data_IF_594067158794
#
_entry.id   IF_594067158794
#
_cell.length_a   1.000
_cell.length_b   1.000
_cell.length_c   1.000
_cell.angle_alpha   90.00
_cell.angle_beta   90.00
_cell.angle_gamma   90.00
#
_symmetry.space_group_name_H-M   'P 1'
#
loop_
_entity.id
_entity.type
_entity.pdbx_description
1 polymer ?
#
# COMPACT_ATOMS: atom_id res chain seq x y z
N UNK A 1 -6.09 6.83 10.24
CA UNK A 1 -7.22 8.19 9.63
C UNK A 1 -8.19 8.68 10.29
N UNK A 2 -8.01 10.29 10.69
CA UNK A 2 -8.61 10.73 11.23
C UNK A 2 -10.02 10.99 10.45
N UNK A 3 -11.18 11.15 11.36
CA UNK A 3 -12.41 10.64 10.95
C UNK A 3 -13.08 12.44 10.63
N UNK A 4 -12.82 12.62 9.44
CA UNK A 4 -12.65 14.00 8.72
C UNK A 4 -14.19 14.66 9.26
N UNK A 5 -15.22 13.91 9.41
CA UNK A 5 -16.21 14.99 10.03
C UNK A 5 -16.16 15.28 11.58
N UNK A 6 -15.43 14.45 12.19
CA UNK A 6 -15.17 14.50 14.01
C UNK A 6 -14.14 16.40 13.98
N UNK A 7 -13.15 15.68 13.06
CA UNK A 7 -11.88 16.76 12.88
C UNK A 7 -12.33 18.13 12.37
N UNK A 8 -13.69 18.06 11.55
CA UNK A 8 -14.59 19.69 11.27
C UNK A 8 -15.08 19.99 12.32
N UNK A 9 -15.58 19.10 12.82
CA UNK A 9 -16.87 19.65 13.83
C UNK A 9 -15.80 20.44 15.34
N UNK A 10 -14.69 19.47 15.96
CA UNK A 10 -13.65 19.86 16.52
C UNK A 10 -12.98 21.14 16.09
N UNK A 11 -12.69 21.45 15.23
CA UNK A 11 -12.19 22.92 14.82
C UNK A 11 -12.62 23.83 14.01
N UNK A 12 -14.31 23.61 14.10
CA UNK A 12 -15.16 24.78 13.63
C UNK A 12 -14.83 25.86 13.93
N UNK A 13 -14.67 26.05 15.57
CA UNK A 13 -14.63 27.70 15.69
C UNK A 13 -13.35 28.04 14.73
N UNK A 14 -12.21 27.71 15.16
CA UNK A 14 -11.01 28.24 14.09
C UNK A 14 -11.14 28.06 12.97
N UNK A 15 -11.94 27.65 11.95
CA UNK A 15 -11.96 27.91 10.52
C UNK A 15 -12.94 28.60 10.28
N UNK A 16 -14.18 28.86 11.05
CA UNK A 16 -15.36 29.94 11.21
C UNK A 16 -13.91 31.10 11.34
N UNK A 17 -13.71 31.04 12.22
CA UNK A 17 -12.58 32.78 12.62
C UNK A 17 -11.50 32.84 11.88
N UNK A 18 -11.08 31.42 10.94
CA UNK A 18 -9.71 31.70 10.07
C UNK A 18 -9.61 31.93 8.42
N UNK A 19 -10.78 31.32 7.94
CA UNK A 19 -10.82 31.15 6.50
C UNK A 19 -10.91 32.08 5.97
N UNK A 20 -9.93 32.76 4.81
CA UNK A 20 -10.24 34.40 4.60
C UNK A 20 -10.73 33.93 3.16
N UNK A 21 -11.54 33.64 2.45
CA UNK A 21 -12.20 33.87 1.47
C UNK A 21 -13.41 32.38 1.34
N UNK A 22 -15.10 32.21 2.50
CA UNK A 22 -15.78 31.82 2.29
C UNK A 22 -16.61 31.96 0.80
N UNK A 23 -16.62 32.90 0.31
CA UNK A 23 -17.17 33.03 -1.09
C UNK A 23 -16.31 31.74 -2.16
N UNK A 24 -14.98 32.04 -2.49
CA UNK A 24 -14.69 31.10 -3.08
C UNK A 24 -14.47 29.33 -2.70
N UNK A 25 -14.80 28.96 -1.54
CA UNK A 25 -14.94 28.12 -0.91
C UNK A 25 -16.40 27.85 -1.36
N UNK A 26 -17.57 28.49 -1.00
CA UNK A 26 -18.97 28.06 -1.61
C UNK A 26 -18.90 27.72 -3.44
N UNK A 27 -18.29 28.58 -4.02
CA UNK A 27 -18.06 28.57 -5.48
C UNK A 27 -17.47 27.00 -5.79
N UNK A 28 -16.54 26.44 -5.23
CA UNK A 28 -16.27 25.21 -5.13
C UNK A 28 -16.76 24.34 -5.04
N UNK A 29 -17.82 24.75 -4.12
CA UNK A 29 -18.84 23.32 -3.66
C UNK A 29 -19.48 23.18 -4.14
N UNK A 30 -20.28 24.43 -4.85
CA UNK A 30 -21.26 24.68 -6.18
C UNK A 30 -20.99 23.80 -7.32
N UNK A 31 -19.60 24.22 -7.61
CA UNK A 31 -19.07 23.53 -8.58
C UNK A 31 -19.00 21.78 -8.55
N UNK A 32 -18.73 21.50 -7.17
CA UNK A 32 -18.94 20.12 -6.91
C UNK A 32 -19.98 19.32 -7.08
N UNK A 33 -21.14 20.26 -7.12
CA UNK A 33 -22.48 20.16 -6.68
C UNK A 33 -22.84 19.71 -5.34
N UNK A 34 -22.20 19.74 -4.33
CA UNK A 34 -21.81 19.68 -2.93
C UNK A 34 -23.03 20.57 -2.17
N UNK A 35 -23.53 21.73 -2.97
CA UNK A 35 -24.25 22.68 -2.51
C UNK A 35 -25.35 23.33 -3.33
N UNK A 36 -26.77 23.30 -3.18
CA UNK A 36 -27.79 24.16 -3.79
C UNK A 36 -27.06 25.37 -5.27
N UNK A 37 -28.14 26.14 -5.41
CA UNK A 37 -28.25 26.99 -6.06
C UNK A 37 -28.80 28.22 -4.92
N UNK A 38 -29.41 27.87 -4.35
CA UNK A 38 -30.43 28.39 -3.02
C UNK A 38 -29.08 28.80 -1.77
N UNK A 39 -28.79 26.87 -1.58
CA UNK A 39 -27.85 27.06 -0.61
C UNK A 39 -26.73 28.21 -0.88
N UNK A 40 -25.84 28.40 -1.49
CA UNK A 40 -24.92 29.43 -2.32
C UNK A 40 -25.12 30.61 -2.46
N UNK A 41 -26.60 30.95 -2.87
CA UNK A 41 -27.40 32.79 -2.63
C UNK A 41 -27.28 33.15 -1.06
N UNK A 42 -27.72 32.38 -0.32
CA UNK A 42 -28.02 32.42 1.01
C UNK A 42 -26.10 32.66 1.95
N UNK A 43 -25.77 31.51 1.81
CA UNK A 43 -24.32 32.03 2.03
C UNK A 43 -23.69 33.08 1.44
N UNK A 44 -23.71 33.61 0.41
CA UNK A 44 -23.51 35.02 0.17
C UNK A 44 -23.97 36.13 0.23
N UNK A 45 -25.14 35.75 0.17
CA UNK A 45 -26.35 37.18 1.03
C UNK A 45 -26.24 37.89 2.52
N UNK A 46 -25.19 36.42 3.15
CA UNK A 46 -24.84 36.94 4.92
C UNK A 46 -23.43 38.16 4.92
N UNK A 47 -23.58 38.52 5.92
CA UNK A 47 -22.71 40.01 6.05
C UNK A 47 -21.25 39.88 6.34
N UNK A 48 -21.10 38.96 7.02
CA UNK A 48 -19.80 38.85 7.63
C UNK A 48 -18.95 37.37 6.93
N UNK A 49 -17.95 37.30 6.95
CA UNK A 49 -17.35 35.92 6.35
C UNK A 49 -17.33 34.92 7.34
N UNK A 50 -17.48 35.47 9.14
CA UNK A 50 -17.72 33.97 9.96
C UNK A 50 -19.31 33.40 9.90
N UNK A 51 -20.20 34.34 9.28
CA UNK A 51 -21.67 33.88 9.52
C UNK A 51 -21.82 33.39 7.45
N UNK A 52 -20.66 33.85 6.48
CA UNK A 52 -20.93 32.92 5.48
C UNK A 52 -20.14 31.68 5.59
N UNK A 53 -18.74 31.12 6.68
CA UNK A 53 -18.84 29.97 6.95
C UNK A 53 -19.51 28.87 7.49
N UNK A 54 -20.12 29.99 8.69
CA UNK A 54 -21.40 28.66 9.48
C UNK A 54 -22.36 28.81 8.37
N UNK A 55 -23.28 29.36 7.73
CA UNK A 55 -23.70 29.07 6.29
C UNK A 55 -24.04 27.97 5.66
N UNK A 56 -22.25 27.71 5.46
CA UNK A 56 -22.21 26.38 4.30
C UNK A 56 -21.65 25.29 5.62
N UNK A 57 -21.55 25.32 6.85
CA UNK A 57 -21.14 23.98 8.03
C UNK A 57 -22.92 23.92 8.00
N UNK A 58 -24.02 24.84 8.44
CA UNK A 58 -24.83 24.74 9.09
C UNK A 58 -25.98 24.08 7.84
N UNK A 59 -25.71 23.71 6.26
CA UNK A 59 -26.26 22.94 5.33
C UNK A 59 -25.18 21.32 5.17
N UNK A 60 -24.41 21.03 6.25
CA UNK A 60 -23.98 19.66 6.30
C UNK A 60 -24.30 18.93 6.83
N UNK A 61 -25.15 17.65 5.93
CA UNK A 61 -26.06 17.04 6.68
C UNK A 61 -25.96 15.23 6.34
N UNK A 62 -24.81 15.12 5.62
CA UNK A 62 -24.11 13.89 5.18
C UNK A 62 -22.67 13.90 5.60
N UNK A 63 -22.03 12.69 5.35
CA UNK A 63 -21.03 12.50 5.55
C UNK A 63 -20.37 13.03 4.50
N UNK A 64 -20.74 12.58 2.92
CA UNK A 64 -20.29 13.17 1.77
C UNK A 64 -19.61 14.56 1.62
N UNK A 65 -20.78 15.57 2.42
CA UNK A 65 -20.68 17.38 2.53
C UNK A 65 -19.84 17.19 3.51
N UNK A 66 -19.15 16.56 4.22
CA UNK A 66 -18.00 16.50 5.21
C UNK A 66 -16.58 16.29 4.44
N UNK A 67 -16.52 15.36 3.65
CA UNK A 67 -15.70 15.19 2.77
C UNK A 67 -15.43 15.95 1.43
N UNK A 68 -16.15 16.49 0.92
CA UNK A 68 -16.12 17.79 -0.08
C UNK A 68 -15.56 18.70 0.22
N UNK A 69 -16.09 19.14 2.09
CA UNK A 69 -15.65 20.75 2.34
C UNK A 69 -14.16 20.37 2.74
N UNK A 70 -13.76 19.06 3.30
CA UNK A 70 -12.46 18.79 3.81
C UNK A 70 -11.40 18.81 2.47
N UNK A 71 -12.05 18.79 1.40
CA UNK A 71 -11.11 18.54 0.02
C UNK A 71 -10.87 19.67 -0.43
N UNK A 72 -11.97 21.01 -0.58
CA UNK A 72 -12.04 22.01 -0.92
C UNK A 72 -11.41 23.21 0.66
N UNK A 73 -11.30 22.42 1.37
CA UNK A 73 -10.24 23.10 2.45
C UNK A 73 -8.82 22.72 2.12
N UNK A 74 -8.52 21.44 1.93
CA UNK A 74 -7.24 21.14 1.52
C UNK A 74 -6.87 22.12 0.06
N UNK A 75 -7.62 22.15 -0.73
CA UNK A 75 -7.33 23.09 -2.18
C UNK A 75 -6.78 24.21 -1.83
N UNK A 76 -7.76 24.20 -1.42
CA UNK A 76 -7.84 26.43 -1.20
C UNK A 76 -7.28 27.25 0.15
N UNK A 77 -7.17 26.28 1.41
CA UNK A 77 -6.66 26.96 2.59
C UNK A 77 -5.39 25.86 3.52
N UNK A 78 -4.88 25.02 2.85
CA UNK A 78 -4.13 24.28 3.08
C UNK A 78 -3.30 24.43 4.54
N UNK A 79 -2.60 25.40 4.53
CA UNK A 79 -2.12 26.54 5.34
C UNK A 79 -3.29 26.26 6.81
N UNK A 80 -4.02 26.45 6.98
CA UNK A 80 -5.04 26.82 7.94
C UNK A 80 -5.39 25.07 8.58
N UNK A 81 -5.09 23.92 7.82
CA UNK A 81 -5.80 22.68 8.00
C UNK A 81 -4.25 22.13 8.62
N UNK A 82 -3.41 22.50 7.95
CA UNK A 82 -2.01 21.98 8.41
C UNK A 82 -1.52 22.57 9.89
N UNK A 83 -2.30 23.59 9.94
CA UNK A 83 -1.95 24.32 11.33
C UNK A 83 -3.19 23.74 12.71
N UNK A 84 -4.18 23.50 12.11
CA UNK A 84 -5.14 22.46 12.93
C UNK A 84 -4.53 21.40 13.04
N UNK A 85 -3.86 20.67 12.55
CA UNK A 85 -3.64 19.30 12.71
C UNK A 85 -2.65 19.31 13.53
N UNK A 86 -1.54 19.78 13.35
CA UNK A 86 -0.28 20.32 14.44
C UNK A 86 -0.72 19.94 15.28
N UNK A 87 -1.73 21.64 16.02
CA UNK A 87 -2.28 21.57 17.23
C UNK A 87 -2.94 20.51 17.84
N UNK A 88 -3.75 20.21 16.94
CA UNK A 88 -4.49 18.95 17.65
C UNK A 88 -3.45 18.06 18.14
N UNK A 89 -2.29 17.42 17.66
CA UNK A 89 -1.15 16.58 17.93
C UNK A 89 -0.89 16.92 19.50
N UNK A 90 -0.48 18.57 19.17
CA UNK A 90 -0.16 19.09 20.62
C UNK A 90 -1.22 18.95 22.30
N UNK A 91 -2.10 19.65 22.07
CA UNK A 91 -3.29 19.18 22.55
C UNK A 91 -4.03 17.83 23.00
N UNK A 92 -3.14 16.97 22.39
CA UNK A 92 -3.56 15.56 22.72
C UNK A 92 -2.39 15.08 23.95
N UNK A 93 -1.64 15.78 24.18
CA UNK A 93 -0.92 15.95 25.96
C UNK A 93 -1.35 16.37 26.85
N UNK A 94 -2.28 15.76 27.40
CA UNK A 94 -3.04 16.00 29.03
C UNK A 94 -2.83 17.56 29.60
N UNK A 95 -4.03 17.96 29.26
CA UNK A 95 -4.28 18.93 30.40
C UNK A 95 -5.71 18.88 31.37
N UNK A 96 -5.60 17.10 31.92
CA UNK A 96 -6.33 16.82 32.50
C UNK A 96 -6.48 15.93 33.26
N UNK A 97 -5.19 15.98 34.61
CA UNK A 97 -5.45 14.97 36.12
C UNK A 97 -3.94 15.43 36.81
N UNK A 98 -4.54 16.57 37.88
CA UNK A 98 -3.59 16.35 39.23
C UNK A 98 -3.71 15.51 39.68
N UNK A 99 -3.08 14.48 39.73
CA UNK A 99 -2.75 13.54 40.77
C UNK A 99 -1.51 12.58 40.46
N UNK A 100 -0.54 12.49 41.47
CA UNK A 100 0.42 12.24 41.49
C UNK A 100 1.25 10.63 41.65
N UNK A 101 0.57 9.64 41.13
CA UNK A 101 1.23 8.70 41.06
C UNK A 101 2.60 8.21 39.92
N UNK A 102 3.54 7.76 40.27
CA UNK A 102 4.73 7.78 38.96
C UNK A 102 4.30 7.04 37.91
N UNK A 103 3.76 7.81 36.78
CA UNK A 103 4.26 6.79 35.33
C UNK A 103 5.20 6.69 34.98
N UNK A 104 5.43 5.77 34.31
CA UNK A 104 7.20 5.41 33.87
C UNK A 104 7.22 6.20 33.26
N UNK A 105 8.89 6.79 32.53
CA UNK A 105 9.66 7.88 32.11
C UNK A 105 9.08 7.15 30.26
N UNK A 106 9.00 8.27 29.82
CA UNK A 106 8.21 8.06 28.30
C UNK A 106 9.27 7.87 27.70
N UNK A 107 9.15 5.98 27.68
CA UNK A 107 10.13 5.23 26.85
C UNK A 107 10.90 5.66 25.87
N UNK A 108 12.38 6.19 25.61
CA UNK A 108 13.13 6.71 25.13
C UNK A 108 12.88 6.10 23.26
N UNK A 109 12.36 7.58 23.38
CA UNK A 109 12.16 7.65 21.01
C UNK A 109 11.99 6.83 20.71
N UNK A 110 10.40 6.51 20.61
CA UNK A 110 9.33 5.58 20.05
C UNK A 110 9.93 5.97 18.23
N UNK A 111 10.83 5.37 17.97
CA UNK A 111 11.71 5.92 16.37
C UNK A 111 10.67 4.93 15.22
N UNK A 112 9.66 5.80 15.08
CA UNK A 112 8.64 5.43 14.03
C UNK A 112 8.98 5.49 12.63
N UNK A 113 8.50 4.45 11.55
CA UNK A 113 9.25 4.38 9.99
C UNK A 113 8.42 5.59 9.83
N UNK A 114 7.60 6.30 10.23
CA UNK A 114 6.33 7.35 9.63
C UNK A 114 7.10 8.62 9.69
N UNK A 115 8.65 8.80 10.37
CA UNK A 115 9.24 9.95 10.56
C UNK A 115 10.14 9.91 9.06
N UNK A 116 10.37 8.85 8.88
CA UNK A 116 12.00 8.52 7.68
C UNK A 116 11.16 8.36 6.64
N UNK A 117 10.58 8.72 6.29
CA UNK A 117 9.62 8.87 5.08
C UNK A 117 10.66 8.62 3.44
N UNK A 118 11.28 8.99 3.70
CA UNK A 118 12.52 8.95 2.47
C UNK A 118 13.82 8.39 2.56
N UNK A 119 14.86 8.05 2.18
CA UNK A 119 15.94 7.57 2.35
C UNK A 119 17.08 8.44 3.02
N UNK A 120 17.22 9.94 2.62
CA UNK A 120 18.06 11.19 2.95
C UNK A 120 17.90 11.53 4.51
N UNK A 121 16.39 11.45 4.95
CA UNK A 121 15.66 11.35 6.15
C UNK A 121 16.35 10.48 7.06
N UNK A 122 15.94 8.95 6.86
CA UNK A 122 16.84 7.69 7.32
C UNK A 122 18.70 8.32 7.38
N UNK A 123 19.27 8.59 6.37
CA UNK A 123 20.86 8.61 6.00
C UNK A 123 20.61 10.04 7.74
N UNK A 124 20.17 10.93 7.32
CA UNK A 124 20.51 12.50 8.08
C UNK A 124 20.34 11.68 9.62
N UNK A 125 19.51 11.01 10.29
CA UNK A 125 19.12 10.29 11.36
C UNK A 125 20.32 9.46 11.85
N UNK A 126 20.89 8.88 10.79
CA UNK A 126 21.67 7.55 10.52
C UNK A 126 23.19 7.87 11.10
N UNK A 127 23.45 9.68 10.45
CA UNK A 127 24.70 10.64 10.75
C UNK A 127 24.66 10.92 12.39
N UNK A 128 23.65 11.53 12.85
CA UNK A 128 23.02 12.12 13.78
C UNK A 128 23.10 11.01 14.98
N UNK A 129 23.16 9.87 14.87
CA UNK A 129 23.11 8.98 16.11
C UNK A 129 24.31 7.59 15.97
N UNK A 130 24.92 7.91 14.68
CA UNK A 130 26.13 6.65 14.64
C UNK A 130 26.83 5.89 15.68
N UNK A 131 27.77 6.94 16.59
CA UNK A 131 28.14 6.18 17.55
C UNK A 131 27.63 5.06 17.99
N UNK A 132 26.25 5.63 18.54
CA UNK A 132 25.41 4.84 19.33
C UNK A 132 24.52 3.49 18.21
N UNK A 133 24.66 3.56 17.25
CA UNK A 133 23.95 2.58 16.41
C UNK A 133 25.64 1.85 15.87
N UNK A 134 26.30 1.95 15.60
CA UNK A 134 27.48 1.29 15.95
C UNK A 134 27.79 0.65 17.23
N UNK A 135 27.74 1.23 18.23
CA UNK A 135 28.42 0.66 19.62
C UNK A 135 26.86 -0.79 19.82
N UNK A 136 25.94 -0.19 19.73
CA UNK A 136 24.62 -1.31 19.97
C UNK A 136 25.22 -2.19 18.78
N UNK A 137 25.47 -2.34 17.66
CA UNK A 137 25.89 -3.49 16.65
C UNK A 137 27.32 -3.72 16.74
N UNK A 138 28.30 -3.35 17.06
CA UNK A 138 29.78 -4.02 17.76
C UNK A 138 29.04 -4.74 19.09
N UNK A 139 28.24 -4.49 19.97
CA UNK A 139 27.75 -5.42 21.05
C UNK A 139 26.95 -6.67 20.75
N UNK A 140 25.97 -6.69 19.46
CA UNK A 140 25.15 -7.48 19.17
C UNK A 140 26.28 -9.08 18.36
N UNK A 141 26.93 -8.14 17.81
CA UNK A 141 27.71 -9.02 16.47
C UNK A 141 29.27 -9.59 16.95
N UNK A 142 30.04 -8.53 18.01
CA UNK A 142 31.35 -9.16 18.07
C UNK A 142 32.53 -8.59 17.00
N UNK A 143 33.48 -8.48 18.18
CA UNK A 143 34.44 -8.52 16.99
C UNK A 143 34.87 -9.09 15.58
N UNK A 144 34.45 -10.10 15.47
CA UNK A 144 35.02 -11.05 14.50
C UNK A 144 33.85 -10.67 13.58
N UNK A 145 32.40 -10.84 13.54
CA UNK A 145 31.15 -10.57 12.50
C UNK A 145 31.44 -9.24 12.34
N UNK A 146 31.64 -8.10 13.15
CA UNK A 146 31.64 -7.03 12.98
C UNK A 146 32.96 -6.33 12.11
N UNK A 147 34.23 -7.57 12.07
CA UNK A 147 35.02 -7.23 11.24
C UNK A 147 34.83 -7.51 9.71
N UNK A 148 33.86 -8.72 9.94
CA UNK A 148 33.15 -9.47 8.68
C UNK A 148 32.35 -8.26 7.83
N UNK A 149 31.40 -7.71 8.82
CA UNK A 149 30.76 -6.73 8.14
C UNK A 149 31.58 -5.90 7.27
N UNK A 150 32.26 -5.07 8.38
CA UNK A 150 32.68 -3.83 7.41
C UNK A 150 33.36 -3.85 6.30
N UNK A 151 33.99 -5.50 6.50
CA UNK A 151 35.21 -5.84 4.84
C UNK A 151 33.74 -6.36 3.95
N UNK A 152 32.82 -6.25 3.69
CA UNK A 152 31.46 -6.85 3.09
C UNK A 152 31.46 -5.32 2.35
N UNK A 153 31.10 -4.33 3.30
CA UNK A 153 30.54 -3.10 3.41
C UNK A 153 31.46 -1.72 2.42
N UNK A 154 32.71 -2.78 2.52
CA UNK A 154 33.77 -1.64 1.63
C UNK A 154 33.71 -1.79 0.42
N UNK A 155 33.12 -2.69 -0.64
CA UNK A 155 32.46 -3.25 -1.65
C UNK A 155 31.35 -2.97 -2.15
N UNK A 156 30.78 -2.22 -1.26
CA UNK A 156 29.19 -1.70 -1.42
C UNK A 156 29.03 -0.48 -1.48
N UNK A 157 27.89 -0.25 -2.28
CA UNK A 157 27.21 1.26 -1.85
C UNK A 157 25.64 1.06 -1.48
N UNK A 158 25.19 1.85 -0.81
CA UNK A 158 23.51 2.04 -0.54
C UNK A 158 22.81 2.37 -2.17
N UNK A 159 21.39 1.28 -2.13
CA UNK A 159 20.40 1.99 -2.72
C UNK A 159 19.86 2.87 -2.47
N UNK A 160 19.72 4.07 -3.15
CA UNK A 160 19.22 5.53 -2.87
C UNK A 160 17.98 5.10 -2.85
N UNK A 161 16.91 3.81 -2.25
CA UNK A 161 15.70 4.12 -2.25
C UNK A 161 15.28 3.02 -0.77
N UNK A 162 13.89 3.65 0.02
CA UNK A 162 13.87 3.32 1.21
C UNK A 162 12.04 2.71 0.61
N UNK A 163 11.83 1.77 0.04
CA UNK A 163 10.65 1.09 -0.40
C UNK A 163 10.33 -0.26 -0.12
N UNK A 164 9.76 -0.89 0.03
CA UNK A 164 8.99 -2.20 0.82
C UNK A 164 7.71 -2.50 -0.22
N UNK A 165 7.99 -3.52 -1.04
CA UNK A 165 7.03 -3.93 -1.42
C UNK A 165 6.63 -5.46 -1.46
N UNK A 166 5.35 -6.39 -1.50
CA UNK A 166 4.64 -7.31 -1.09
C UNK A 166 5.84 -8.45 -1.17
N UNK A 167 6.63 -8.57 -2.30
CA UNK A 167 7.93 -9.25 -2.18
C UNK A 167 9.10 -8.83 -0.94
N UNK A 168 9.76 -8.10 -0.86
CA UNK A 168 10.18 -7.33 0.19
C UNK A 168 9.70 -7.95 1.84
N UNK A 169 8.02 -7.80 1.48
CA UNK A 169 7.71 -8.24 3.16
C UNK A 169 7.73 -9.47 3.17
N UNK A 170 7.44 -10.61 1.74
CA UNK A 170 7.47 -12.03 1.85
C UNK A 170 9.08 -12.30 2.68
N UNK A 171 9.61 -12.21 1.49
CA UNK A 171 11.31 -12.13 1.80
C UNK A 171 11.87 -11.97 3.32
N UNK A 172 11.39 -10.72 4.01
CA UNK A 172 11.60 -10.23 5.34
C UNK A 172 11.14 -10.96 6.62
N UNK A 173 9.88 -11.78 6.22
CA UNK A 173 9.11 -12.92 6.84
C UNK A 173 9.78 -14.02 6.91
N UNK A 174 10.31 -14.52 6.16
CA UNK A 174 10.67 -15.60 5.30
C UNK A 174 11.95 -15.58 5.91
N UNK A 175 12.77 -14.47 6.33
CA UNK A 175 14.20 -14.79 6.46
C UNK A 175 14.79 -15.03 7.86
N UNK A 176 15.32 -16.69 7.79
CA UNK A 176 15.97 -16.92 9.12
C UNK A 176 16.79 -16.14 9.72
N UNK A 177 17.77 -16.07 9.03
CA UNK A 177 18.85 -15.58 9.44
C UNK A 177 18.63 -13.84 9.81
N UNK A 178 17.89 -13.50 9.65
CA UNK A 178 17.29 -11.93 10.16
C UNK A 178 16.72 -12.37 11.26
N UNK A 179 15.40 -13.26 11.56
CA UNK A 179 14.89 -13.81 12.77
C UNK A 179 15.59 -14.12 13.99
N UNK A 180 16.53 -14.69 13.20
CA UNK A 180 17.77 -14.67 14.05
C UNK A 180 18.50 -13.83 14.63
N UNK A 181 19.11 -13.02 14.07
CA UNK A 181 19.73 -11.65 14.17
C UNK A 181 18.88 -11.01 14.99
N UNK A 182 17.40 -10.74 14.22
CA UNK A 182 16.71 -9.72 15.31
C UNK A 182 16.47 -10.51 16.86
N UNK A 183 16.58 -11.30 17.12
CA UNK A 183 16.07 -12.29 18.56
C UNK A 183 17.77 -12.31 19.38
N UNK A 184 18.68 -12.71 18.78
CA UNK A 184 19.94 -13.12 19.59
C UNK A 184 20.82 -12.37 18.97
N UNK A 185 22.34 -12.72 19.40
CA UNK A 185 23.70 -12.46 19.27
C UNK A 185 23.69 -13.37 17.95
N UNK A 186 23.91 -12.94 17.17
CA UNK A 186 24.30 -14.08 16.15
C UNK A 186 25.30 -12.75 14.54
N UNK A 187 25.39 -14.08 13.24
CA UNK A 187 25.37 -13.10 12.23
C UNK A 187 24.70 -12.28 11.50
N UNK A 188 25.65 -11.36 10.98
CA UNK A 188 24.31 -10.55 10.40
C UNK A 188 24.04 -10.65 9.29
N UNK A 189 22.36 -10.47 8.94
CA UNK A 189 21.80 -11.02 8.22
C UNK A 189 22.08 -10.70 6.57
N UNK A 190 22.11 -11.66 5.53
CA UNK A 190 22.77 -11.25 4.43
C UNK A 190 21.53 -10.52 3.37
N UNK A 191 20.26 -10.36 3.92
CA UNK A 191 18.73 -9.99 3.33
C UNK A 191 19.41 -8.73 3.25
N UNK A 192 19.86 -8.12 4.30
CA UNK A 192 19.79 -6.52 4.44
C UNK A 192 20.81 -5.81 3.27
N UNK A 193 22.05 -6.77 3.31
CA UNK A 193 23.07 -6.58 1.65
C UNK A 193 22.00 -6.48 0.42
N UNK A 194 21.34 -7.50 0.50
CA UNK A 194 20.88 -7.45 -0.83
C UNK A 194 19.59 -6.26 -1.16
N UNK A 195 19.21 -6.03 -0.12
CA UNK A 195 18.12 -5.24 -0.15
C UNK A 195 17.96 -3.67 -0.61
N UNK A 196 19.27 -3.05 0.61
CA UNK A 196 19.64 -2.12 0.46
C UNK A 196 20.75 -1.45 0.14
N UNK A 197 21.94 -2.45 -0.52
CA UNK A 197 23.28 -2.50 -0.71
C UNK A 197 23.63 -3.32 -2.29
N UNK A 198 23.78 -2.50 -3.10
CA UNK A 198 24.53 -2.69 -4.17
C UNK A 198 26.08 -2.98 -4.20
N UNK A 199 26.57 -3.98 -5.23
CA UNK A 199 28.02 -3.84 -5.45
C UNK A 199 28.78 -2.71 -5.90
N UNK A 200 29.37 -2.09 -5.44
CA UNK A 200 30.24 -0.96 -5.82
C UNK A 200 30.59 -1.57 -7.15
N UNK A 201 29.71 -0.58 -8.50
CA UNK A 201 30.13 -0.99 -9.86
C UNK A 201 31.86 -0.33 -9.47
N UNK A 202 32.92 -1.42 -9.79
CA UNK A 202 34.16 -1.35 -10.26
C UNK A 202 34.13 -0.28 -11.47
N UNK A 203 34.54 1.53 -10.82
CA UNK A 203 35.12 2.28 -12.29
C UNK A 203 36.29 1.55 -12.15
N UNK A 204 35.59 0.06 -13.19
CA UNK A 204 37.27 -0.02 -14.62
C UNK A 204 36.98 1.33 -14.99
N UNK A 205 38.32 1.81 -14.77
CA UNK A 205 39.12 2.70 -15.79
C UNK A 205 39.23 2.21 -17.15
N UNK A 206 38.41 1.94 -18.24
CA UNK A 206 38.64 1.81 -19.47
C UNK A 206 39.68 2.36 -20.03
N UNK A 207 40.98 2.81 -19.53
CA UNK A 207 42.09 3.07 -20.24
C UNK A 207 42.66 1.74 -20.91
N UNK A 208 42.83 2.06 -22.08
CA UNK A 208 42.65 0.20 -22.94
C UNK A 208 44.68 -0.17 -22.63
N UNK A 209 44.16 -1.18 -21.47
CA UNK A 209 44.89 -2.20 -21.99
C UNK A 209 44.64 -3.79 -21.60
N UNK A 210 45.08 -4.47 -22.35
CA UNK A 210 44.08 -5.81 -22.56
C UNK A 210 45.14 -6.53 -21.54
N UNK A 211 44.32 -7.37 -20.46
CA UNK A 211 44.96 -8.13 -19.58
C UNK A 211 43.58 -9.08 -19.22
N UNK A 212 44.47 -10.30 -19.01
CA UNK A 212 43.91 -11.81 -19.39
C UNK A 212 42.66 -11.95 -18.53
N UNK A 213 41.30 -12.43 -18.95
CA UNK A 213 40.53 -13.53 -18.09
C UNK A 213 40.61 -14.25 -16.93
N UNK A 214 40.42 -13.15 -16.05
CA UNK A 214 40.34 -13.98 -14.18
C UNK A 214 39.20 -14.47 -14.74
N UNK A 215 38.48 -15.73 -15.12
CA UNK A 215 37.05 -15.97 -14.80
C UNK A 215 36.50 -15.82 -13.70
N UNK A 216 35.52 -15.24 -13.53
CA UNK A 216 34.18 -15.76 -12.51
C UNK A 216 34.16 -16.57 -12.52
N UNK A 217 33.97 -17.45 -10.64
CA UNK A 217 33.24 -18.35 -10.40
C UNK A 217 31.84 -17.88 -11.04
N UNK A 218 31.69 -18.79 -11.54
CA UNK A 218 30.17 -19.41 -12.41
C UNK A 218 29.20 -19.10 -11.33
N UNK A 219 28.07 -18.31 -11.73
CA UNK A 219 26.81 -18.01 -11.12
C UNK A 219 26.15 -19.60 -11.28
N UNK A 220 26.25 -20.60 -10.26
CA UNK A 220 25.54 -21.94 -9.93
C UNK A 220 23.83 -21.48 -10.48
N UNK A 221 23.63 -21.70 -11.00
CA UNK A 221 21.68 -21.29 -11.16
C UNK A 221 21.25 -22.37 -10.26
N UNK A 222 20.32 -21.74 -9.12
CA UNK A 222 19.96 -22.26 -8.09
C UNK A 222 18.82 -22.70 -8.85
N UNK A 223 18.47 -23.95 -9.81
CA UNK A 223 17.19 -24.28 -10.30
C UNK A 223 16.64 -25.25 -9.27
N UNK A 224 15.93 -24.45 -8.80
CA UNK A 224 14.59 -24.36 -7.66
C UNK A 224 13.43 -25.33 -8.78
N UNK A 225 13.99 -26.82 -8.98
CA UNK A 225 12.66 -27.89 -9.28
C UNK A 225 11.76 -27.93 -8.38
N UNK A 226 10.52 -27.79 -8.24
CA UNK A 226 9.68 -28.39 -7.22
C UNK A 226 9.80 -29.89 -7.24
N UNK A 227 9.91 -31.01 -6.17
CA UNK A 227 9.92 -32.10 -5.88
C UNK A 227 7.86 -32.08 -6.22
N UNK A 228 7.77 -33.03 -7.72
CA UNK A 228 6.68 -33.68 -7.78
C UNK A 228 6.75 -34.69 -6.72
N UNK A 229 5.61 -34.64 -5.64
CA UNK A 229 5.05 -35.69 -4.88
C UNK A 229 4.36 -37.06 -6.10
N UNK A 230 5.29 -37.62 -6.24
CA UNK A 230 4.81 -39.23 -6.63
C UNK A 230 3.97 -39.50 -5.80
N UNK A 231 2.69 -39.76 -5.86
CA UNK A 231 1.79 -40.95 -5.11
C UNK A 231 2.44 -41.84 -5.68
N UNK A 232 3.32 -43.15 -4.95
CA UNK A 232 3.34 -44.39 -4.65
C UNK A 232 2.51 -45.40 -4.62
N UNK A 233 1.98 -45.84 -5.01
CA UNK A 233 1.21 -47.22 -4.63
C UNK A 233 1.94 -48.18 -4.61
N UNK A 234 2.40 -48.69 -3.39
CA UNK A 234 2.49 -50.34 -3.21
C UNK A 234 1.46 -50.98 -2.07
N UNK A 235 0.80 -52.01 -2.52
CA UNK A 235 0.07 -52.83 -1.76
C UNK A 235 0.88 -54.02 -1.07
N UNK A 236 0.01 -54.74 -0.07
CA UNK A 236 0.15 -55.76 0.47
C UNK A 236 1.56 -56.61 0.29
N UNK A 237 2.17 -57.28 1.28
CA UNK A 237 1.93 -58.49 1.89
C UNK A 237 2.18 -58.70 3.12
N UNK A 238 2.27 -59.75 3.62
CA UNK A 238 1.23 -59.94 4.85
C UNK A 238 2.57 -60.90 5.93
N UNK A 239 2.78 -60.22 7.15
CA UNK A 239 2.81 -61.28 7.74
C UNK A 239 2.29 -61.51 9.58
N UNK A 240 1.74 -61.94 9.87
CA UNK A 240 0.91 -62.56 11.03
C UNK A 240 1.53 -63.36 11.98
N UNK A 241 2.50 -63.16 13.22
CA UNK A 241 2.24 -64.03 14.24
C UNK A 241 2.67 -63.41 15.33
N UNK A 242 1.93 -64.07 16.71
CA UNK A 242 1.22 -63.87 18.20
C UNK A 242 2.80 -63.68 18.71
N UNK A 243 2.31 -62.87 19.96
CA UNK A 243 2.61 -63.11 21.24
C UNK A 243 2.10 -61.92 22.56
N UNK A 244 0.94 -61.77 23.66
CA UNK A 244 1.01 -62.52 24.67
C UNK A 244 2.76 -62.37 25.23
N UNK A 245 2.46 -61.52 26.51
CA UNK A 245 1.81 -61.26 27.64
C UNK A 245 1.82 -59.79 28.31
N UNK A 246 1.35 -59.52 28.60
CA UNK A 246 0.61 -59.17 29.90
C UNK A 246 1.19 -57.99 31.13
N UNK A 247 0.39 -57.78 32.06
CA UNK A 247 0.50 -56.35 33.69
C UNK A 247 0.19 -55.21 33.50
N UNK A 248 -1.17 -54.69 33.20
CA UNK A 248 -1.44 -54.15 34.34
C UNK A 248 -1.02 -53.11 35.39
N UNK A 249 -1.70 -51.81 35.05
CA UNK A 249 -1.72 -50.98 36.45
C UNK A 249 -2.37 -49.78 36.29
N UNK A 250 -3.29 -49.49 36.92
CA UNK A 250 -4.71 -48.52 37.36
C UNK A 250 -4.09 -47.26 37.44
N UNK A 251 -5.09 -46.00 37.36
CA UNK A 251 -4.87 -44.66 37.77
C UNK A 251 -5.31 -43.38 36.40
N UNK A 252 -6.71 -43.38 36.58
CA UNK A 252 -7.78 -42.91 36.48
C UNK A 252 -7.84 -41.45 37.63
N UNK A 253 -8.87 -40.68 36.84
CA UNK A 253 -9.17 -39.74 37.35
C UNK A 253 -9.80 -38.63 35.99
N UNK A 254 -11.46 -38.98 35.92
CA UNK A 254 -11.64 -38.38 34.66
C UNK A 254 -12.85 -37.18 36.08
N UNK A 255 -13.35 -36.41 36.34
CA UNK A 255 -14.44 -35.79 36.36
C UNK A 255 -13.93 -34.22 36.53
N UNK A 256 -15.13 -33.86 36.80
CA UNK A 256 -15.65 -32.02 36.92
C UNK A 256 -15.69 -31.70 35.09
N UNK A 257 -17.07 -31.10 34.70
CA UNK A 257 -18.64 -30.61 35.08
C UNK A 257 -19.14 -30.74 33.81
N UNK A 258 -20.54 -31.44 34.33
CA UNK A 258 -21.55 -31.01 33.06
C UNK A 258 -22.61 -30.47 34.09
N UNK A 259 -23.84 -29.87 32.95
CA UNK A 259 -25.40 -29.11 33.40
C UNK A 259 -25.48 -28.18 34.50
N UNK A 260 -26.23 -26.79 34.01
CA UNK A 260 -27.62 -27.12 33.90
C UNK A 260 -28.16 -26.08 33.32
N UNK A 261 -29.18 -26.23 32.21
CA UNK A 261 -29.82 -25.25 31.79
C UNK A 261 -31.08 -24.35 33.16
N UNK A 262 -31.64 -23.75 33.12
CA UNK A 262 -33.16 -23.74 33.04
C UNK A 262 -33.66 -22.76 31.89
N UNK A 263 -34.87 -23.50 30.69
CA UNK A 263 -35.87 -22.76 30.57
C UNK A 263 -36.74 -22.41 31.40
N UNK A 264 -37.75 -21.21 30.22
CA UNK A 264 -38.83 -21.20 31.13
C UNK A 264 -39.84 -20.72 29.80
N UNK A 265 -41.32 -21.07 29.68
CA UNK A 265 -42.09 -20.33 28.08
C UNK A 265 -43.01 -19.28 29.32
N UNK A 266 -42.84 -18.29 28.32
CA UNK A 266 -44.61 -17.86 28.22
C UNK A 266 -45.34 -17.03 26.79
N UNK A 267 -46.37 -17.83 26.59
CA UNK A 267 -46.78 -17.02 24.97
C UNK A 267 -48.08 -16.40 25.35
N UNK A 268 -48.24 -15.43 24.19
CA UNK A 268 -49.39 -14.94 23.71
C UNK A 268 -49.71 -14.09 22.69
N UNK A 269 -50.49 -14.07 21.68
CA UNK A 269 -52.10 -14.49 21.22
C UNK A 269 -52.78 -13.33 20.59
N UNK A 270 -52.73 -13.25 19.59
CA UNK A 270 -54.13 -12.15 18.40
C UNK A 270 -53.26 -11.31 17.07
N UNK A 271 -53.64 -11.86 16.00
CA UNK A 271 -54.84 -11.02 15.57
C UNK A 271 -54.91 -9.75 15.41
N UNK A 272 -55.44 -9.03 14.64
CA UNK A 272 -55.73 -9.67 13.12
C UNK A 272 -55.94 -8.42 11.64
N UNK A 273 -55.65 -8.75 10.89
CA UNK A 273 -56.33 -8.24 9.04
C UNK A 273 -56.44 -6.50 9.61
N UNK A 274 -56.31 -5.76 8.38
CA UNK A 274 -56.99 -5.24 7.38
C UNK A 274 -56.36 -5.07 5.92
N UNK A 275 -57.42 -5.00 4.94
CA UNK A 275 -57.03 -4.65 3.30
C UNK A 275 -57.97 -3.27 3.31
N UNK A 276 -57.56 -2.43 2.46
CA UNK A 276 -57.98 -1.98 1.45
C UNK A 276 -56.78 -0.71 0.55
N UNK A 277 -56.66 -1.09 -0.93
CA UNK A 277 -57.51 -1.11 -2.06
C UNK A 277 -58.06 0.40 -2.39
N UNK A 278 -57.42 1.45 -3.35
CA UNK A 278 -57.82 1.53 -4.90
C UNK A 278 -56.81 1.80 -5.31
N UNK A 279 -56.40 2.45 -6.93
CA UNK A 279 -57.55 2.00 -7.84
C UNK A 279 -57.74 3.57 -8.27
N UNK A 280 -57.68 4.47 -9.28
CA UNK A 280 -57.11 4.20 -10.35
C UNK A 280 -57.53 5.80 -11.64
N UNK A 281 -56.81 5.73 -12.96
CA UNK A 281 -56.95 6.57 -13.76
C UNK A 281 -56.82 8.35 -13.96
N UNK A 282 -56.51 8.94 -14.44
CA UNK A 282 -56.94 8.88 -15.71
C UNK A 282 -55.43 9.81 -16.53
N UNK A 283 -54.75 9.67 -17.62
CA UNK A 283 -55.43 10.27 -18.86
C UNK A 283 -54.69 11.65 -19.17
N UNK A 284 -54.36 12.45 -19.73
CA UNK A 284 -54.50 12.78 -21.37
C UNK A 284 -53.04 12.91 -22.27
N UNK A 285 -52.88 12.46 -23.66
CA UNK A 285 -52.11 13.05 -24.44
C UNK A 285 -52.89 13.28 -25.13
N UNK A 286 -52.75 14.37 -26.84
CA UNK A 286 -51.81 14.35 -27.17
C UNK A 286 -50.92 14.88 -28.67
N UNK A 287 -49.94 14.89 -29.02
CA UNK A 287 -49.64 15.85 -30.29
C UNK A 287 -48.88 17.55 -29.67
N UNK A 288 -47.99 18.09 -30.81
CA UNK A 288 -47.72 18.20 -32.05
C UNK A 288 -45.86 18.39 -31.79
N UNK A 289 -45.20 18.83 -32.92
CA UNK A 289 -44.40 18.74 -34.17
C UNK A 289 -43.30 18.28 -34.86
N UNK A 290 -43.34 18.40 -35.94
CA UNK A 290 -41.87 18.19 -36.54
C UNK A 290 -41.03 19.38 -36.47
N UNK A 291 -39.58 19.79 -36.07
CA UNK A 291 -39.18 20.35 -37.03
C UNK A 291 -37.61 19.81 -37.55
N UNK A 292 -37.87 20.53 -38.69
CA UNK A 292 -35.87 20.42 -39.13
C UNK A 292 -35.49 21.77 -38.66
N UNK A 293 -34.01 21.40 -38.93
CA UNK A 293 -32.95 22.49 -38.93
C UNK A 293 -31.96 21.57 -39.50
N UNK A 294 -30.99 23.00 -40.08
CA UNK A 294 -30.15 22.64 -41.62
C UNK A 294 -28.49 22.60 -40.74
N UNK A 295 -27.77 22.19 -41.64
CA UNK A 295 -26.57 22.12 -41.53
C UNK A 295 -25.93 23.37 -41.44
N UNK A 296 -24.16 22.96 -40.62
CA UNK A 296 -23.58 24.18 -41.07
C UNK A 296 -21.97 23.52 -41.69
N UNK A 297 -21.33 23.97 -42.54
CA UNK A 297 -20.57 23.36 -43.49
C UNK A 297 -19.46 24.54 -42.64
N UNK A 298 -17.68 24.11 -42.14
CA UNK A 298 -17.23 25.00 -41.80
C UNK A 298 -16.16 24.97 -42.51
N UNK A 299 -15.80 25.48 -43.48
CA UNK A 299 -14.20 25.02 -44.37
C UNK A 299 -13.14 25.72 -43.84
N UNK A 300 -12.25 24.85 -43.45
CA UNK A 300 -10.45 25.85 -43.32
C UNK A 300 -9.77 25.38 -44.12
N UNK A 301 -8.98 26.27 -44.79
CA UNK A 301 -7.98 26.35 -45.74
C UNK A 301 -6.79 25.38 -45.67
N UNK A 302 -6.50 25.10 -46.82
CA UNK A 302 -4.55 24.97 -46.60
C UNK A 302 -4.28 25.75 -47.97
N UNK A 303 -3.51 25.94 -48.11
CA UNK A 303 -2.70 26.93 -48.87
C UNK A 303 -0.87 26.00 -49.26
N UNK A 304 -0.42 26.29 -50.09
CA UNK A 304 0.84 25.78 -50.30
C UNK A 304 2.21 26.21 -49.49
N UNK A 305 3.08 26.21 -49.55
CA UNK A 305 3.49 25.93 -51.04
C UNK A 305 4.97 25.11 -50.43
N UNK A 306 5.66 24.70 -51.78
CA UNK A 306 7.26 23.90 -52.06
C UNK A 306 8.62 24.49 -51.79
N UNK A 307 9.53 23.42 -51.02
CA UNK A 307 11.05 23.68 -51.71
C UNK A 307 11.71 22.77 -51.82
N UNK A 308 12.30 22.67 -53.07
CA UNK A 308 13.82 21.77 -53.25
C UNK A 308 14.66 21.82 -52.34
N UNK A 309 15.73 20.69 -52.57
CA UNK A 309 16.96 21.00 -52.25
C UNK A 309 17.41 19.21 -52.28
N UNK A 310 18.47 19.52 -53.05
CA UNK A 310 19.11 17.91 -53.53
C UNK A 310 20.34 17.63 -53.30
N UNK A 311 20.71 15.99 -53.25
CA UNK A 311 21.21 15.25 -52.92
C UNK A 311 22.74 15.35 -52.23
N UNK A 312 23.05 14.65 -51.42
CA UNK A 312 24.69 14.12 -51.55
C UNK A 312 24.20 12.40 -51.52
N UNK A 313 24.78 11.74 -52.12
CA UNK A 313 25.05 9.91 -51.36
C UNK A 313 26.36 9.97 -50.38
N UNK A 314 26.07 9.24 -49.59
CA UNK A 314 27.45 8.33 -48.94
C UNK A 314 27.10 7.33 -48.69
N UNK A 315 27.60 6.15 -48.91
CA UNK A 315 27.68 4.88 -48.44
C UNK A 315 28.22 4.89 -46.99
N UNK A 316 27.69 4.13 -46.13
CA UNK A 316 28.30 3.75 -45.01
C UNK A 316 27.59 2.87 -44.39
N UNK A 317 28.31 1.34 -44.54
CA UNK A 317 27.43 -0.21 -44.29
C UNK A 317 27.44 -0.16 -42.77
N UNK A 318 26.62 0.09 -42.67
CA UNK A 318 26.22 -0.53 -41.02
C UNK A 318 25.45 -1.43 -41.01
N UNK A 319 26.46 -2.33 -39.79
CA UNK A 319 26.05 -3.36 -39.56
C UNK A 319 24.76 -4.09 -39.03
N UNK A 320 23.58 -4.73 -39.61
CA UNK A 320 22.61 -4.64 -39.18
C UNK A 320 22.29 -5.34 -37.73
N UNK A 321 21.67 -4.80 -37.32
CA UNK A 321 21.86 -4.66 -35.46
C UNK A 321 20.83 -6.25 -36.21
N UNK A 322 21.06 -7.26 -35.37
CA UNK A 322 19.87 -8.59 -34.89
C UNK A 322 18.62 -8.09 -34.27
N UNK A 323 18.27 -8.16 -35.10
CA UNK A 323 16.06 -7.85 -34.28
C UNK A 323 16.39 -9.32 -33.85
N UNK A 324 16.53 -9.59 -32.62
CA UNK A 324 16.81 -10.43 -31.66
C UNK A 324 14.86 -10.44 -31.26
N UNK A 325 14.41 -11.47 -31.66
CA UNK A 325 12.87 -11.10 -31.52
C UNK A 325 11.90 -11.17 -30.19
N UNK A 326 12.00 -10.52 -29.72
CA UNK A 326 11.33 -10.44 -28.28
C UNK A 326 9.58 -9.97 -28.48
N UNK A 327 9.01 -10.86 -29.69
CA UNK A 327 7.44 -10.66 -29.35
C UNK A 327 6.85 -11.80 -29.21
N UNK A 328 7.32 -12.82 -28.45
CA UNK A 328 6.54 -13.99 -28.02
C UNK A 328 6.59 -13.85 -26.60
N UNK A 329 7.07 -12.32 -26.02
CA UNK A 329 7.08 -11.91 -24.56
C UNK A 329 5.51 -10.82 -24.46
N UNK A 330 5.86 -10.13 -25.80
CA UNK A 330 4.25 -9.21 -25.61
C UNK A 330 2.88 -10.15 -25.96
N UNK A 331 2.85 -10.89 -26.61
CA UNK A 331 1.78 -11.74 -26.92
C UNK A 331 1.01 -12.23 -26.15
N UNK A 332 2.11 -12.71 -25.13
CA UNK A 332 1.53 -13.27 -23.69
C UNK A 332 0.68 -12.81 -22.59
N UNK A 333 1.21 -11.06 -22.33
CA UNK A 333 0.63 -9.52 -21.99
C UNK A 333 -0.56 -9.05 -22.49
N UNK A 334 -0.47 -9.34 -23.96
CA UNK A 334 -1.96 -9.27 -24.16
C UNK A 334 -3.21 -10.27 -23.92
N UNK A 335 -2.96 -11.72 -23.59
CA UNK A 335 -3.27 -12.68 -23.34
C UNK A 335 -3.79 -12.75 -22.35
N UNK A 336 -2.36 -12.20 -21.22
CA UNK A 336 -3.05 -12.14 -19.96
C UNK A 336 -3.89 -11.36 -19.71
N UNK A 337 -4.40 -9.63 -20.14
CA UNK A 337 -5.10 -8.79 -20.01
C UNK A 337 -6.08 -8.87 -20.40
N UNK A 338 -6.37 -9.70 -21.38
CA UNK A 338 -8.07 -9.82 -22.08
C UNK A 338 -8.42 -10.87 -20.89
N UNK A 339 -7.98 -11.82 -20.47
CA UNK A 339 -8.43 -13.04 -19.57
C UNK A 339 -8.86 -12.11 -18.02
N UNK A 340 -8.09 -11.47 -18.07
CA UNK A 340 -8.41 -10.40 -16.58
C UNK A 340 -9.93 -9.38 -16.80
N UNK A 341 -9.96 -8.99 -18.12
CA UNK A 341 -11.06 -8.49 -18.15
C UNK A 341 -12.23 -9.05 -18.42
N UNK A 342 -11.91 -10.15 -18.94
CA UNK A 342 -13.08 -11.29 -19.01
C UNK A 342 -13.66 -11.68 -17.80
N UNK A 343 -12.87 -12.06 -16.58
CA UNK A 343 -13.23 -12.86 -15.43
C UNK A 343 -14.20 -11.37 -14.95
N UNK A 344 -13.22 -10.18 -15.08
CA UNK A 344 -13.70 -8.88 -14.34
C UNK A 344 -15.27 -8.74 -14.90
N UNK A 345 -15.54 -8.93 -16.49
CA UNK A 345 -17.03 -8.91 -16.84
C UNK A 345 -18.06 -9.63 -16.31
N UNK A 346 -17.48 -10.84 -16.44
CA UNK A 346 -17.99 -12.17 -15.47
C UNK A 346 -18.55 -12.01 -14.03
N UNK A 347 -17.29 -11.20 -13.24
CA UNK A 347 -17.58 -10.93 -12.33
C UNK A 347 -19.13 -9.89 -11.71
N UNK A 348 -18.74 -9.21 -12.38
CA UNK A 348 -19.62 -7.90 -12.87
C UNK A 348 -20.79 -8.21 -12.90
N UNK A 349 -21.29 -9.15 -13.50
CA UNK A 349 -22.56 -9.31 -14.51
C UNK A 349 -22.92 -10.63 -13.29
N UNK A 350 -22.69 -10.84 -12.54
CA UNK A 350 -22.76 -11.94 -11.38
C UNK A 350 -23.33 -11.03 -9.92
N UNK A 351 -22.79 -9.92 -10.13
CA UNK A 351 -22.82 -9.00 -9.10
C UNK A 351 -24.04 -8.05 -9.18
N UNK A 352 -24.54 -8.29 -10.31
CA UNK A 352 -25.72 -7.33 -10.45
C UNK A 352 -24.96 -6.15 -10.50
N UNK A 353 -24.00 -5.87 -11.56
CA UNK A 353 -22.88 -4.34 -11.47
C UNK A 353 -23.56 -3.77 -12.53
N UNK A 354 -23.80 -2.69 -12.98
CA UNK A 354 -23.87 -1.81 -14.06
C UNK A 354 -22.46 -2.10 -15.26
N UNK A 355 -22.78 -1.90 -16.54
CA UNK A 355 -21.73 -2.28 -17.31
C UNK A 355 -20.56 -0.67 -17.18
N UNK A 356 -21.02 0.56 -16.85
CA UNK A 356 -20.07 1.51 -16.04
C UNK A 356 -19.32 1.11 -14.78
N UNK A 357 -19.48 -0.27 -14.44
CA UNK A 357 -18.58 -0.95 -13.60
C UNK A 357 -16.80 -0.69 -13.91
N UNK A 358 -16.59 -0.85 -15.13
CA UNK A 358 -15.54 -0.49 -15.63
C UNK A 358 -15.08 0.27 -16.01
N UNK A 359 -15.70 1.84 -15.75
CA UNK A 359 -14.95 2.78 -15.67
C UNK A 359 -15.17 3.34 -14.13
N UNK A 360 -15.67 2.76 -13.29
CA UNK A 360 -15.23 2.86 -11.42
C UNK A 360 -14.12 1.92 -11.32
N UNK A 361 -13.14 1.25 -12.15
CA UNK A 361 -12.25 0.70 -11.75
C UNK A 361 -11.13 1.83 -11.98
N UNK A 362 -9.92 2.07 -11.31
CA UNK A 362 -8.69 2.80 -11.05
C UNK A 362 -7.47 1.84 -10.90
N UNK A 363 -6.97 1.98 -12.19
CA UNK A 363 -5.48 1.37 -12.31
C UNK A 363 -4.36 1.99 -11.56
N UNK A 364 -3.83 1.67 -9.85
CA UNK A 364 -2.62 2.74 -9.44
C UNK A 364 -1.67 1.77 -9.89
N UNK A 365 -0.68 2.65 -10.60
CA UNK A 365 0.77 1.83 -11.04
C UNK A 365 1.67 1.96 -10.00
N UNK A 366 1.02 2.79 -9.09
CA UNK A 366 2.18 3.19 -8.03
C UNK A 366 1.46 3.63 -6.89
N UNK A 367 0.95 2.93 -6.10
CA UNK A 367 0.48 3.47 -4.68
C UNK A 367 1.93 3.77 -3.28
N UNK A 368 2.24 4.53 -2.28
CA UNK A 368 2.99 4.62 -1.09
C UNK A 368 1.49 5.18 -0.18
N UNK A 369 2.12 4.13 1.44
CA UNK A 369 1.28 4.52 2.31
C UNK A 369 1.38 5.57 2.94
N UNK A 370 0.27 6.43 3.20
CA UNK A 370 -0.15 7.45 3.66
C UNK A 370 0.29 8.01 4.77
N UNK A 371 0.58 7.03 5.91
CA UNK A 371 1.31 7.43 6.92
C UNK A 371 2.54 7.01 7.14
N UNK A 372 3.28 5.56 6.55
CA UNK A 372 4.37 5.18 6.20
C UNK A 372 4.82 5.23 4.89
N UNK A 373 5.06 6.61 3.87
CA UNK A 373 5.30 6.34 2.47
C UNK A 373 6.55 5.56 2.06
N UNK A 374 7.60 4.61 2.98
CA UNK A 374 8.60 3.92 2.66
C UNK A 374 7.76 2.53 2.30
N UNK A 375 6.20 2.12 2.59
CA UNK A 375 5.48 0.83 2.30
C UNK A 375 4.55 1.23 0.90
N UNK A 376 5.30 0.77 -0.06
CA UNK A 376 4.58 0.55 -1.79
C UNK A 376 3.88 -0.45 -2.13
N UNK A 377 3.02 -0.35 -3.07
CA UNK A 377 2.22 -1.52 -4.01
C UNK A 377 1.95 -0.83 -5.20
N UNK A 378 2.47 -2.22 -6.32
CA UNK A 378 2.39 -1.56 -7.66
C UNK A 378 1.03 -2.10 -8.41
N UNK A 379 0.45 -1.62 -9.37
CA UNK A 379 -0.41 -2.20 -10.43
C UNK A 379 -1.33 -2.40 -9.88
N UNK A 380 -2.33 -1.75 -8.77
CA UNK A 380 -3.70 -1.88 -7.64
C UNK A 380 -4.54 -1.49 -8.74
N UNK A 381 -5.37 -2.61 -8.85
CA UNK A 381 -7.10 -2.00 -9.23
C UNK A 381 -7.86 -2.16 -8.23
N UNK A 382 -8.29 -0.68 -8.10
CA UNK A 382 -9.49 -0.55 -7.47
C UNK A 382 -10.24 -0.23 -7.31
N UNK A 383 -11.47 -0.79 -7.03
CA UNK A 383 -12.92 -0.61 -7.38
C UNK A 383 -13.31 0.71 -6.60
N UNK A 384 -14.38 1.08 -6.88
CA UNK A 384 -15.07 2.86 -6.24
C UNK A 384 -16.17 2.25 -7.08
N UNK A 385 -17.07 1.98 -6.13
CA UNK A 385 -18.61 1.92 -5.97
C UNK A 385 -19.14 3.61 -5.55
N UNK A 386 -19.93 3.72 -5.89
CA UNK A 386 -21.11 4.91 -5.03
C UNK A 386 -21.15 4.44 -3.57
N UNK A 387 -20.75 3.76 -3.07
CA UNK A 387 -20.22 3.04 -1.14
C UNK A 387 -18.85 3.88 -1.19
N UNK A 388 -18.64 4.23 0.42
CA UNK A 388 -17.83 4.78 0.65
C UNK A 388 -16.74 3.68 0.49
N UNK A 389 -16.74 2.88 0.65
CA UNK A 389 -15.77 1.50 0.83
C UNK A 389 -15.21 1.22 -0.43
N UNK A 390 -14.10 1.85 -0.97
CA UNK A 390 -13.09 1.24 -1.93
C UNK A 390 -12.86 -0.66 -2.18
N UNK A 391 -12.78 -1.11 -3.04
CA UNK A 391 -12.07 -2.28 -2.79
C UNK A 391 -11.01 -2.92 -4.00
N UNK A 392 -9.88 -3.48 -2.72
CA UNK A 392 -8.41 -4.03 -4.10
C UNK A 392 -9.37 -5.57 -4.67
N UNK A 393 -9.29 -4.64 -6.49
CA UNK A 393 -9.39 -6.24 -7.15
C UNK A 393 -7.77 -6.94 -7.37
N UNK A 394 -8.08 -8.20 -7.10
CA UNK A 394 -7.02 -8.93 -7.42
C UNK A 394 -6.81 -10.03 -8.22
N UNK A 395 -6.22 -10.66 -9.31
CA UNK A 395 -6.42 -11.59 -10.43
C UNK A 395 -5.48 -12.95 -9.91
N UNK A 396 -5.88 -13.78 -9.82
CA UNK A 396 -5.26 -14.82 -9.27
C UNK A 396 -5.25 -16.61 -10.68
N UNK A 397 -4.18 -17.24 -10.78
CA UNK A 397 -4.22 -18.02 -11.73
C UNK A 397 -4.86 -19.27 -11.15
N UNK A 398 -4.77 -19.56 -9.60
CA UNK A 398 -5.15 -20.38 -8.94
C UNK A 398 -6.79 -20.26 -7.82
N UNK A 399 -7.92 -21.36 -8.15
CA UNK A 399 -8.72 -21.33 -7.68
C UNK A 399 -8.36 -21.32 -6.02
N UNK A 400 -7.75 -21.90 -5.43
CA UNK A 400 -6.94 -21.69 -3.71
C UNK A 400 -6.27 -20.38 -3.92
N UNK A 401 -6.30 -19.28 -2.87
CA UNK A 401 -5.74 -18.54 -2.42
C UNK A 401 -4.33 -19.10 -1.96
N UNK A 402 -3.42 -18.48 -2.44
CA UNK A 402 -2.10 -19.56 -1.53
C UNK A 402 -1.57 -18.38 -0.38
N UNK A 403 -0.75 -18.59 0.13
CA UNK A 403 -0.57 -17.70 1.48
C UNK A 403 0.28 -16.56 0.49
N UNK A 404 1.25 -16.96 0.19
CA UNK A 404 1.86 -15.94 -1.13
C UNK A 404 1.08 -14.70 -1.57
N UNK A 405 0.10 -15.05 -2.42
CA UNK A 405 -0.97 -14.16 -2.49
C UNK A 405 -2.16 -13.54 -1.56
N UNK A 406 -2.42 -14.03 -0.78
CA UNK A 406 -3.02 -13.57 0.72
C UNK A 406 -2.31 -12.68 1.20
N UNK A 407 -0.78 -12.86 1.79
CA UNK A 407 0.06 -11.57 2.14
C UNK A 407 0.56 -10.66 1.00
N UNK A 408 0.21 -10.82 -0.12
CA UNK A 408 0.22 -9.52 -1.30
C UNK A 408 -0.55 -8.79 -1.20
N UNK A 409 -1.86 -8.95 -1.34
CA UNK A 409 -3.37 -8.72 -1.48
C UNK A 409 -3.13 -7.45 0.27
N UNK A 410 -3.05 -8.49 1.12
CA UNK A 410 -2.92 -8.19 2.95
C UNK A 410 -2.18 -6.53 2.50
N UNK A 411 -1.07 -6.48 1.88
CA UNK A 411 -0.08 -5.83 1.68
C UNK A 411 -0.37 -4.51 0.70
N UNK A 412 -1.43 -4.82 -0.86
CA UNK A 412 -1.73 -3.30 -1.13
C UNK A 412 -2.94 -2.96 -0.24
N UNK A 413 -3.73 -3.72 0.47
CA UNK A 413 -4.88 -3.39 1.20
C UNK A 413 -3.98 -2.54 2.30
N UNK A 414 -3.38 -2.83 3.05
CA UNK A 414 -2.40 -1.78 3.72
C UNK A 414 -1.85 -1.15 2.92
N UNK A 415 -1.33 -0.26 2.37
CA UNK A 415 -0.69 0.77 1.68
C UNK A 415 -1.97 1.34 1.04
N UNK A 416 -3.20 0.77 0.58
CA UNK A 416 -3.63 1.67 -0.05
C UNK A 416 -4.91 2.12 0.92
N UNK A 417 -4.87 1.57 2.02
CA UNK A 417 -6.01 1.87 3.59
C UNK A 417 -7.69 1.37 2.94
N UNK A 418 -7.52 0.27 1.99
CA UNK A 418 -8.65 -0.34 2.06
C UNK A 418 -8.79 -1.80 2.38
N UNK A 419 -10.28 -1.91 3.31
CA UNK A 419 -10.37 -2.72 4.29
C UNK A 419 -11.07 -4.39 3.42
N UNK A 420 -11.10 -4.28 2.30
CA UNK A 420 -11.75 -5.24 1.46
C UNK A 420 -10.99 -5.56 0.07
N UNK A 421 -10.55 -6.95 -0.47
CA UNK A 421 -10.12 -7.53 -1.47
C UNK A 421 -10.95 -8.52 -2.23
N UNK A 422 -11.13 -8.12 -3.41
CA UNK A 422 -12.28 -9.46 -4.03
C UNK A 422 -10.73 -10.14 -5.23
N UNK A 423 -10.61 -11.37 -4.78
CA UNK A 423 -9.64 -12.11 -5.50
C UNK A 423 -10.27 -13.17 -6.50
N UNK A 424 -10.30 -12.91 -7.83
CA UNK A 424 -10.58 -13.55 -8.93
C UNK A 424 -9.99 -14.90 -9.47
N UNK A 425 -10.67 -15.81 -9.11
CA UNK A 425 -9.61 -16.66 -10.13
C UNK A 425 -10.66 -16.88 -11.26
N UNK A 426 -9.84 -18.59 -11.84
CA UNK A 426 -10.16 -19.05 -12.76
C UNK A 426 -12.09 -19.52 -12.93
N UNK A 427 -12.27 -19.91 -11.79
CA UNK A 427 -14.14 -20.70 -11.32
C UNK A 427 -14.24 -19.94 -9.86
N UNK A 428 -13.67 -19.27 -9.51
CA UNK A 428 -13.89 -19.35 -7.96
C UNK A 428 -13.72 -17.55 -7.55
N UNK A 429 -14.50 -16.77 -7.09
CA UNK A 429 -14.38 -15.80 -6.35
C UNK A 429 -14.39 -15.78 -5.07
N UNK A 430 -13.14 -15.30 -4.31
CA UNK A 430 -13.07 -14.68 -2.90
C UNK A 430 -13.39 -13.57 -2.46
N UNK A 431 -13.66 -12.91 -0.98
CA UNK A 431 -13.35 -11.90 -0.63
C UNK A 431 -12.40 -12.10 0.53
N UNK A 432 -11.26 -11.01 0.52
CA UNK A 432 -10.40 -11.35 1.82
C UNK A 432 -10.83 -9.84 2.61
N UNK A 433 -10.58 -10.44 3.58
CA UNK A 433 -10.90 -8.80 4.64
C UNK A 433 -9.51 -8.67 5.14
N UNK A 434 -9.60 -7.01 5.27
CA UNK A 434 -8.27 -6.81 6.08
C UNK A 434 -8.25 -7.05 7.11
N UNK A 435 -6.76 -7.66 7.38
CA UNK A 435 -6.31 -8.03 9.27
C UNK A 435 -5.71 -7.23 9.68
N UNK A 436 -5.45 -6.58 10.26
CA UNK A 436 -4.26 -5.78 10.80
C UNK A 436 -3.44 -6.61 11.39
N UNK A 437 -2.70 -7.20 10.95
CA UNK A 437 -1.54 -7.68 11.37
C UNK A 437 -0.22 -6.46 11.47
N UNK A 438 0.20 -6.45 12.89
CA UNK A 438 1.29 -5.24 13.88
C UNK A 438 2.61 -6.25 13.32
N UNK A 439 2.27 -7.68 13.05
CA UNK A 439 3.64 -8.13 13.40
C UNK A 439 4.64 -7.86 12.03
N UNK A 440 4.02 -7.92 11.36
CA UNK A 440 4.60 -7.44 9.53
C UNK A 440 5.09 -6.19 9.49
N UNK A 441 4.81 -5.03 10.37
CA UNK A 441 5.16 -4.12 10.20
C UNK A 441 6.34 -3.20 11.08
N UNK A 442 6.14 -4.29 12.32
CA UNK A 442 6.82 -4.50 13.86
C UNK A 442 8.06 -5.15 13.20
N UNK A 443 7.81 -6.34 12.53
CA UNK A 443 9.30 -6.65 11.48
C UNK A 443 9.65 -5.89 10.84
N UNK A 444 9.21 -4.99 10.21
CA UNK A 444 9.90 -4.09 9.10
C UNK A 444 10.80 -2.74 10.12
N UNK A 445 10.56 -2.17 10.59
CA UNK A 445 10.41 -1.63 11.42
C UNK A 445 11.94 -2.02 12.45
N UNK A 446 11.74 -2.82 13.23
CA UNK A 446 12.88 -3.81 13.65
C UNK A 446 13.89 -4.33 12.37
N UNK A 447 13.81 -4.62 11.36
CA UNK A 447 14.63 -5.00 10.21
C UNK A 447 15.14 -3.01 10.04
N UNK A 448 14.82 -2.15 9.65
CA UNK A 448 15.37 -0.58 9.60
C UNK A 448 15.80 -0.56 10.84
N UNK A 449 15.54 -0.47 12.01
CA UNK A 449 16.79 0.36 13.16
C UNK A 449 17.26 -0.56 13.81
N UNK A 450 17.19 -2.07 13.77
CA UNK A 450 18.33 -3.02 14.16
C UNK A 450 19.55 -3.39 13.08
N UNK A 451 19.15 -3.76 12.17
CA UNK A 451 20.12 -4.24 11.17
C UNK A 451 20.33 -3.03 9.77
N UNK A 452 19.55 -2.29 9.09
CA UNK A 452 19.94 -1.83 8.15
C UNK A 452 20.12 -0.48 8.37
N UNK A 453 19.89 0.28 9.05
CA UNK A 453 20.30 1.48 10.13
C UNK A 453 21.53 1.53 10.61
N UNK A 454 22.32 1.04 11.29
CA UNK A 454 23.30 0.18 11.96
C UNK A 454 24.36 -0.04 10.92
N UNK A 455 24.00 -0.96 10.29
CA UNK A 455 25.01 -1.09 8.64
C UNK A 455 25.26 0.26 7.86
N UNK A 456 24.02 0.94 8.01
CA UNK A 456 24.49 2.72 7.08
C UNK A 456 25.52 3.14 7.73
N UNK A 457 25.53 3.23 9.31
CA UNK A 457 25.61 3.93 10.26
C UNK A 457 27.50 3.20 9.92
N UNK A 458 28.18 2.07 10.18
CA UNK A 458 29.03 1.45 9.59
C UNK A 458 29.73 1.92 8.48
N UNK A 459 28.82 1.82 7.44
CA UNK A 459 29.12 2.09 5.81
C UNK A 459 29.68 3.80 6.18
N UNK A 460 29.01 4.77 6.34
CA UNK A 460 29.52 6.02 6.42
C UNK A 460 30.73 6.12 7.39
N UNK A 461 30.85 5.50 8.44
CA UNK A 461 32.18 5.47 9.15
C UNK A 461 33.11 5.31 8.74
N UNK A 462 33.47 4.04 7.61
CA UNK A 462 34.00 3.42 6.57
C UNK A 462 34.71 4.37 5.32
N UNK A 463 33.58 5.11 4.94
CA UNK A 463 33.73 6.26 4.09
C UNK A 463 34.29 7.57 4.65
N UNK A 464 33.90 7.89 5.73
CA UNK A 464 34.64 8.99 6.71
C UNK A 464 36.25 8.14 6.85
N UNK A 465 36.64 7.11 7.34
CA UNK A 465 37.72 6.80 7.03
C UNK A 465 38.70 6.67 5.40
N UNK A 466 38.13 5.92 4.26
CA UNK A 466 38.56 6.54 3.13
C UNK A 466 38.62 8.06 3.10
N UNK A 467 37.80 8.86 3.28
CA UNK A 467 38.32 10.11 2.76
C UNK A 467 39.57 10.59 3.83
N UNK A 468 39.83 10.54 5.28
CA UNK A 468 40.63 10.85 6.03
C UNK A 468 42.09 10.44 5.73
N UNK A 469 41.95 8.96 5.03
CA UNK A 469 43.25 8.71 4.17
C UNK A 469 43.34 9.23 3.26
N UNK A 470 42.87 9.29 2.15
CA UNK A 470 43.18 10.15 0.70
C UNK A 470 43.66 10.82 1.38
N UNK A 471 43.44 12.30 2.26
CA UNK A 471 43.87 13.65 2.39
C UNK A 471 44.94 13.69 2.93
N UNK A 472 45.65 12.41 4.34
CA UNK A 472 46.70 12.49 4.41
C UNK A 472 47.52 11.50 3.62
N UNK A 473 47.62 10.96 2.67
CA UNK A 473 48.07 10.38 1.58
C UNK A 473 48.40 11.21 0.01
N UNK A 474 48.02 12.45 -0.21
CA UNK A 474 47.90 13.38 -1.04
C UNK A 474 48.51 14.42 -0.79
#
# INVERSE_FOLDING_TARGET
>A
MVDKEQFLEKHLPEIIQKTRNPIQLADTLRAKHCITKEIYENIKSEKTKQKQIREVYSNLNTKMHFDCIYDCLMELESGLLNELDKRARLEGGDETDNNLTQLPAPSEFETDLRMFSTFPKLENWVSENSEELISKLEEKLGETNMKKLKSILTTKEPKNHLFFNAEDIDNIRRNNDLKSFLHAKNEFPKLTYSMFFKNRIAVRNTDNNKINDVKEPKKEKMDWQPQHAQSGERRHKDNLEKKEENVQADADLSELLQEKSPADDTASRGLADTQEKSKTEQNENPNTDNLILEGTQNTVQKNGDNSMGTNTSTNLRIPKPSLGTNQSGKENRHKDLIDKCKRLREWAVKNHCSEDLIEQIAIINKAEHSECPCFTAEKVWVYKRFTPQSKIIYFTKDDKISINTETKVQHHMFVCNIKEAIVLGPTKVHTIQFVEDSKDRETCKRFIFEAFAPALAVFKQIQKEELSNFLISG
#
